data_IF_592365845188
#
_entry.id   IF_592365845188
#
_cell.length_a   1.000
_cell.length_b   1.000
_cell.length_c   1.000
_cell.angle_alpha   90.00
_cell.angle_beta   90.00
_cell.angle_gamma   90.00
#
_symmetry.space_group_name_H-M   'P 1'
#
loop_
_entity.id
_entity.type
_entity.pdbx_description
1 polymer ?
#
# COMPACT_ATOMS: atom_id res chain seq x y z
N UNK A 1 10.73 4.53 4.65
CA UNK A 1 10.98 4.51 3.02
C UNK A 1 10.92 3.38 2.54
N UNK A 2 10.36 3.10 1.34
CA UNK A 2 9.87 2.01 0.82
C UNK A 2 10.22 2.13 -0.64
N UNK A 3 9.97 1.17 -1.79
CA UNK A 3 10.11 1.52 -3.37
C UNK A 3 8.68 1.24 -3.79
N UNK A 4 8.04 0.78 -3.09
CA UNK A 4 6.89 0.50 -3.72
C UNK A 4 6.59 -0.85 -4.93
N UNK A 5 8.07 -1.77 -3.87
CA UNK A 5 8.28 -3.13 -4.71
C UNK A 5 7.38 -4.27 -3.26
N UNK A 6 6.78 -4.94 -3.64
CA UNK A 6 6.00 -5.20 -2.58
C UNK A 6 6.98 -7.05 -2.44
N UNK A 7 7.78 -7.36 -1.42
CA UNK A 7 8.23 -8.16 -1.41
C UNK A 7 7.61 -9.75 -0.81
N UNK A 8 6.58 -9.67 -0.28
CA UNK A 8 5.86 -10.71 -0.01
C UNK A 8 4.58 -10.28 0.30
N UNK A 9 3.77 -11.62 0.28
CA UNK A 9 2.26 -11.56 0.91
C UNK A 9 2.15 -12.13 1.88
N UNK A 10 1.61 -11.30 3.24
CA UNK A 10 1.24 -11.95 4.65
C UNK A 10 -0.13 -12.00 4.79
N UNK A 11 -0.78 -13.05 5.56
CA UNK A 11 -1.79 -13.45 6.14
C UNK A 11 -1.81 -12.55 7.37
N UNK A 12 -2.84 -12.38 7.51
CA UNK A 12 -3.11 -11.38 8.97
C UNK A 12 -4.30 -12.65 9.89
N UNK A 13 -3.13 -12.83 10.74
CA UNK A 13 -3.52 -14.12 11.70
C UNK A 13 -4.32 -13.55 12.94
N UNK A 14 -4.00 -12.12 13.63
CA UNK A 14 -4.93 -11.16 14.36
C UNK A 14 -5.52 -9.41 13.97
N UNK A 15 -6.08 -9.15 14.16
CA UNK A 15 -6.61 -7.71 13.85
C UNK A 15 -7.45 -7.65 14.96
N UNK A 16 -7.45 -7.23 16.31
CA UNK A 16 -8.06 -7.04 17.60
C UNK A 16 -8.10 -5.23 17.45
N UNK A 17 -8.95 -4.75 17.95
CA UNK A 17 -9.30 -3.30 18.13
C UNK A 17 -9.42 -3.23 19.93
N UNK A 18 -8.76 -2.71 20.43
CA UNK A 18 -8.53 -2.17 22.32
C UNK A 18 -7.66 -1.31 22.63
N UNK A 19 -8.17 -0.58 23.71
CA UNK A 19 -7.56 0.45 23.98
C UNK A 19 -7.28 1.88 23.08
N UNK A 20 -8.15 1.99 21.75
CA UNK A 20 -7.94 3.07 20.52
C UNK A 20 -6.63 2.24 19.39
N UNK A 21 -6.21 1.24 19.50
CA UNK A 21 -5.21 0.94 18.90
C UNK A 21 -5.78 -0.53 17.86
N UNK A 22 -5.57 -0.75 16.99
CA UNK A 22 -5.58 -1.71 16.31
C UNK A 22 -4.55 -2.69 16.69
N UNK A 23 -4.83 -3.81 17.20
CA UNK A 23 -3.37 -5.15 17.37
C UNK A 23 -3.32 -5.89 16.38
N UNK A 24 -2.20 -5.43 15.66
CA UNK A 24 -2.68 -6.39 13.70
C UNK A 24 -1.51 -7.24 14.32
N UNK A 25 -1.56 -8.92 13.93
CA UNK A 25 -0.68 -9.26 13.89
C UNK A 25 -0.51 -10.10 12.37
N UNK A 26 0.69 -10.01 11.68
CA UNK A 26 0.56 -10.61 10.64
C UNK A 26 1.62 -11.82 10.66
N UNK A 27 1.28 -13.17 9.61
CA UNK A 27 1.97 -13.94 9.62
C UNK A 27 2.38 -14.25 8.06
N UNK A 28 4.48 -14.83 7.95
CA UNK A 28 5.13 -14.84 6.81
C UNK A 28 5.83 -15.57 6.94
N UNK A 29 6.55 -16.37 5.79
CA UNK A 29 7.55 -17.36 6.15
C UNK A 29 8.82 -16.44 6.76
N UNK A 30 9.57 -17.07 7.59
CA UNK A 30 10.36 -16.54 8.66
C UNK A 30 11.82 -15.70 8.15
N UNK A 31 12.28 -16.37 6.73
CA UNK A 31 13.15 -16.16 6.11
C UNK A 31 13.26 -14.56 5.38
N UNK A 32 11.66 -13.67 5.97
CA UNK A 32 11.33 -12.15 5.27
C UNK A 32 11.70 -11.48 6.61
N UNK A 33 11.92 -12.14 7.22
CA UNK A 33 12.31 -11.04 8.75
C UNK A 33 13.89 -11.23 9.18
N UNK A 34 14.69 -11.55 8.67
CA UNK A 34 16.30 -11.60 8.25
C UNK A 34 16.85 -10.37 8.76
N UNK A 35 17.27 -10.44 10.32
CA UNK A 35 17.75 -8.89 10.65
C UNK A 35 16.81 -7.84 11.15
N UNK A 36 15.70 -8.07 11.25
CA UNK A 36 14.42 -7.51 11.79
C UNK A 36 14.48 -6.98 13.23
N UNK A 37 14.36 -5.91 13.61
CA UNK A 37 14.98 -5.41 15.01
C UNK A 37 13.36 -5.03 15.43
N UNK A 38 12.97 -4.83 16.85
CA UNK A 38 11.62 -3.85 17.41
C UNK A 38 11.98 -2.41 16.92
N UNK A 39 11.24 -2.10 16.55
CA UNK A 39 11.20 -0.44 16.16
C UNK A 39 11.42 -0.68 14.55
N UNK A 40 11.69 -0.95 13.98
CA UNK A 40 11.72 -1.42 12.50
C UNK A 40 10.39 -1.28 11.63
N UNK A 41 10.52 -0.23 10.74
CA UNK A 41 9.00 -0.02 9.96
C UNK A 41 9.25 -0.79 8.57
N UNK A 42 7.96 -1.76 8.41
CA UNK A 42 7.15 -2.66 7.53
C UNK A 42 6.33 -1.74 6.65
N UNK A 43 6.24 -1.64 5.48
CA UNK A 43 4.53 -1.30 5.00
C UNK A 43 3.70 -2.40 4.77
N UNK A 44 3.04 -2.39 5.02
CA UNK A 44 1.88 -3.31 5.62
C UNK A 44 0.16 -2.22 3.83
N UNK A 45 0.16 -3.17 3.21
CA UNK A 45 -0.68 -2.48 2.31
C UNK A 45 -0.53 -0.96 1.93
N UNK A 46 1.15 -1.03 1.93
CA UNK A 46 1.55 0.40 1.49
C UNK A 46 1.31 1.70 2.83
N UNK A 47 0.81 1.08 4.06
CA UNK A 47 0.81 1.60 5.38
C UNK A 47 2.32 1.23 6.24
N UNK A 48 3.09 2.50 6.54
CA UNK A 48 4.49 2.24 7.31
C UNK A 48 3.88 2.13 8.70
N UNK A 49 3.71 1.05 9.57
CA UNK A 49 4.18 0.46 10.35
C UNK A 49 5.18 0.06 11.21
N UNK A 50 5.14 0.77 12.61
CA UNK A 50 6.34 0.01 13.40
C UNK A 50 6.19 -1.22 14.01
N UNK A 51 7.42 -2.71 13.97
CA UNK A 51 7.78 -3.11 15.10
C UNK A 51 7.60 -3.12 16.18
N UNK A 52 6.12 -3.72 16.94
CA UNK A 52 6.56 -3.62 18.31
C UNK A 52 6.85 -5.35 19.20
N UNK A 53 6.88 -5.73 18.48
CA UNK A 53 6.82 -7.43 18.79
C UNK A 53 6.81 -8.05 17.28
N UNK A 54 8.09 -9.62 17.35
CA UNK A 54 8.06 -10.15 16.30
C UNK A 54 8.78 -11.78 17.41
N UNK A 55 8.10 -13.16 16.53
CA UNK A 55 8.59 -13.95 16.85
C UNK A 55 8.69 -14.99 15.95
N UNK A 56 9.28 -16.18 16.00
CA UNK A 56 9.47 -17.10 14.63
C UNK A 56 8.91 -18.40 15.60
N UNK A 57 7.49 -18.92 14.98
CA UNK A 57 7.69 -20.41 15.44
C UNK A 57 7.54 -21.24 13.85
N UNK A 58 8.17 -22.14 14.39
CA UNK A 58 8.62 -23.39 12.91
C UNK A 58 9.00 -22.49 11.74
N UNK A 59 8.78 -22.44 10.74
CA UNK A 59 8.65 -21.78 9.90
C UNK A 59 8.48 -20.44 9.22
N UNK A 60 7.61 -20.01 10.40
CA UNK A 60 6.99 -18.55 10.10
C UNK A 60 7.07 -17.71 11.05
N UNK A 61 7.25 -16.68 10.45
CA UNK A 61 7.43 -15.67 11.73
C UNK A 61 5.71 -14.32 11.65
N UNK A 62 5.29 -14.21 12.95
CA UNK A 62 4.14 -13.14 13.67
C UNK A 62 5.01 -12.16 13.89
N UNK A 63 4.43 -11.24 13.66
CA UNK A 63 4.90 -9.64 13.43
C UNK A 63 3.59 -8.77 13.73
N UNK A 64 3.70 -8.23 14.79
CA UNK A 64 2.84 -7.59 15.43
C UNK A 64 2.91 -5.61 15.51
N UNK A 65 2.08 -4.86 15.66
CA UNK A 65 1.89 -3.71 15.04
C UNK A 65 0.95 -3.03 16.13
N UNK A 66 0.68 -1.85 16.56
CA UNK A 66 -0.14 -1.41 17.04
C UNK A 66 -0.48 -0.35 16.23
N UNK A 67 -1.66 0.09 15.29
CA UNK A 67 -2.33 0.61 14.47
C UNK A 67 -3.10 1.98 15.40
N UNK A 68 -3.00 3.18 14.98
CA UNK A 68 -3.77 4.26 15.69
C UNK A 68 -4.85 4.85 14.85
N UNK A 69 -5.94 5.33 15.47
CA UNK A 69 -7.12 5.64 15.05
C UNK A 69 -7.12 6.50 13.59
N UNK A 70 -5.71 7.55 13.46
CA UNK A 70 -5.57 8.22 12.48
C UNK A 70 -5.07 7.92 11.51
N UNK A 71 -4.29 6.74 11.67
CA UNK A 71 -4.30 5.60 10.07
C UNK A 71 -5.36 5.05 9.70
N UNK A 72 -6.20 4.23 10.83
CA UNK A 72 -7.27 3.54 10.18
C UNK A 72 -8.38 4.08 9.78
N UNK A 73 -8.66 5.79 10.48
CA UNK A 73 -9.37 6.59 9.21
C UNK A 73 -9.33 6.58 7.46
N UNK A 74 -7.92 6.84 7.74
CA UNK A 74 -7.09 7.21 6.02
C UNK A 74 -6.95 5.76 5.55
N UNK A 75 -7.03 4.90 6.29
CA UNK A 75 -6.40 3.55 5.56
C UNK A 75 -7.59 2.18 5.32
N UNK A 76 -7.09 1.26 4.26
CA UNK A 76 -8.10 0.13 4.78
C UNK A 76 -7.82 -0.71 5.86
N UNK A 77 -6.87 -0.29 6.47
CA UNK A 77 -6.17 -1.44 7.57
C UNK A 77 -7.30 -1.85 8.80
N UNK A 78 -8.62 -0.63 8.96
CA UNK A 78 -9.35 -0.62 9.60
C UNK A 78 -11.02 -1.73 9.30
N UNK A 79 -10.24 -2.58 8.05
CA UNK A 79 -11.36 -3.70 7.06
C UNK A 79 -10.50 -4.83 7.59
N UNK A 80 -9.59 -4.80 8.02
CA UNK A 80 -8.75 -6.14 7.88
C UNK A 80 -9.45 -6.87 9.28
N UNK A 81 -9.34 -8.55 8.51
CA UNK A 81 -9.63 -9.13 9.57
C UNK A 81 -9.00 -10.48 9.77
N UNK A 82 -8.53 -11.66 10.12
CA UNK A 82 -7.94 -13.48 10.06
C UNK A 82 -8.57 -13.70 8.99
N UNK A 83 -6.75 -14.04 8.23
CA UNK A 83 -7.20 -14.85 6.65
C UNK A 83 -6.96 -13.83 5.46
N UNK A 84 -6.96 -12.55 5.74
CA UNK A 84 -6.91 -11.52 4.96
C UNK A 84 -5.52 -11.79 4.39
N UNK A 85 -5.35 -11.61 3.20
CA UNK A 85 -3.86 -11.26 2.68
C UNK A 85 -3.32 -9.59 2.23
N UNK A 86 -2.42 -9.27 2.90
CA UNK A 86 -1.89 -8.00 2.61
C UNK A 86 -0.65 -7.88 2.14
N UNK A 87 -0.44 -7.03 1.19
CA UNK A 87 1.41 -6.71 0.88
C UNK A 87 2.11 -6.26 2.02
N UNK A 88 3.73 -6.67 1.53
CA UNK A 88 4.23 -6.61 2.87
C UNK A 88 5.41 -6.25 1.69
N UNK A 89 6.24 -4.69 2.43
CA UNK A 89 7.73 -4.48 1.91
C UNK A 89 8.54 -4.35 3.40
N UNK A 90 9.41 -4.40 3.65
CA UNK A 90 10.62 -3.85 4.19
C UNK A 90 11.07 -2.76 4.03
N UNK A 91 12.01 -1.61 4.83
CA UNK A 91 12.08 -0.70 4.58
C UNK A 91 13.61 -0.35 3.27
N UNK A 92 13.57 0.15 2.80
CA UNK A 92 14.94 0.58 1.57
C UNK A 92 15.79 0.62 2.61
N UNK A 93 17.17 -0.27 2.11
CA UNK A 93 18.48 -0.10 3.21
C UNK A 93 18.85 1.13 1.89
N UNK A 94 20.37 1.97 2.38
CA UNK A 94 21.47 2.12 1.78
C UNK A 94 22.46 1.56 1.09
N UNK A 95 22.33 1.39 -0.59
CA UNK A 95 22.30 1.19 -1.62
C UNK A 95 21.28 -0.53 -2.18
N UNK A 96 20.63 -0.39 -2.10
CA UNK A 96 19.27 -1.51 -2.34
C UNK A 96 19.07 -0.69 -3.78
N UNK A 97 18.97 -1.22 -4.72
CA UNK A 97 17.92 -0.70 -6.07
C UNK A 97 16.22 -0.42 -5.60
N UNK A 98 16.34 0.89 -6.60
CA UNK A 98 14.92 1.27 -6.29
C UNK A 98 13.94 0.91 -7.61
N UNK A 99 13.62 -0.13 -7.70
CA UNK A 99 12.66 -0.81 -8.79
C UNK A 99 11.66 0.44 -9.34
N UNK A 100 10.65 0.77 -8.25
CA UNK A 100 9.80 1.90 -8.11
C UNK A 100 10.00 3.30 -8.42
N UNK A 101 9.52 3.89 -7.28
CA UNK A 101 9.97 5.49 -6.59
C UNK A 101 9.98 5.28 -4.81
N UNK A 102 10.26 6.58 -4.77
CA UNK A 102 10.49 7.14 -3.51
C UNK A 102 9.07 6.61 -2.91
N UNK A 103 8.91 5.96 -2.04
CA UNK A 103 7.50 6.01 -1.26
C UNK A 103 7.58 5.85 0.18
N UNK A 104 6.91 7.00 1.06
CA UNK A 104 7.28 7.21 2.52
C UNK A 104 6.30 5.87 3.18
N UNK A 105 5.38 5.50 2.54
CA UNK A 105 4.33 4.59 3.63
C UNK A 105 2.88 5.75 4.46
N UNK A 106 3.40 6.60 3.70
CA UNK A 106 2.14 7.88 4.71
C UNK A 106 0.83 7.74 3.53
N UNK A 107 -0.31 6.94 3.63
CA UNK A 107 -1.19 6.70 2.67
C UNK A 107 -1.90 8.17 2.89
N UNK A 108 -2.73 8.87 2.32
CA UNK A 108 -3.29 9.96 1.90
C UNK A 108 -4.77 9.50 2.03
N UNK A 109 -4.97 8.71 1.51
CA UNK A 109 -6.81 8.58 1.21
C UNK A 109 -6.74 6.81 0.39
N UNK A 110 -8.16 6.40 0.57
CA UNK A 110 -8.73 5.47 -0.05
C UNK A 110 -9.21 5.66 -1.69
N UNK A 111 -8.92 4.87 -2.04
CA UNK A 111 -9.84 4.65 -3.49
C UNK A 111 -10.57 3.46 -3.94
N UNK A 112 -12.03 3.32 -4.34
CA UNK A 112 -12.77 2.02 -4.83
C UNK A 112 -12.57 1.55 -6.32
N UNK A 113 -11.70 0.39 -6.31
CA UNK A 113 -11.99 -0.50 -7.29
C UNK A 113 -13.53 -0.37 -8.28
N UNK A 114 -13.31 0.63 -9.49
CA UNK A 114 -14.76 0.52 -10.10
C UNK A 114 -14.80 -0.31 -11.22
N UNK A 115 -13.70 -0.39 -11.99
CA UNK A 115 -13.43 -1.08 -13.11
C UNK A 115 -12.57 -1.96 -13.18
N UNK A 116 -12.78 -3.31 -13.88
CA UNK A 116 -11.56 -4.36 -13.62
C UNK A 116 -12.08 -5.42 -15.11
N UNK A 117 -10.70 -4.95 -15.86
CA UNK A 117 -10.91 -5.89 -17.42
C UNK A 117 -9.97 -6.74 -17.43
N UNK A 118 -10.05 -7.91 -17.71
CA UNK A 118 -8.48 -8.81 -17.67
C UNK A 118 -8.21 -9.51 -18.90
N UNK A 119 -7.40 -9.53 -19.71
CA UNK A 119 -6.69 -10.08 -20.79
C UNK A 119 -5.79 -11.63 -19.88
N UNK A 120 -6.23 -12.28 -21.28
CA UNK A 120 -4.43 -13.07 -20.70
C UNK A 120 -3.14 -12.46 -20.54
N UNK A 121 -2.92 -10.96 -20.79
CA UNK A 121 -1.18 -10.51 -20.95
C UNK A 121 -1.75 -9.13 -20.12
N UNK A 122 -2.79 -8.69 -19.65
CA UNK A 122 -2.78 -7.20 -19.02
C UNK A 122 -4.05 -7.80 -18.18
N UNK A 123 -3.86 -6.74 -17.11
CA UNK A 123 -4.80 -6.56 -15.98
C UNK A 123 -5.28 -4.77 -16.26
N UNK A 124 -6.32 -4.60 -16.82
CA UNK A 124 -6.67 -2.65 -16.56
C UNK A 124 -7.72 -2.86 -14.93
N UNK A 125 -7.43 -2.31 -14.29
CA UNK A 125 -8.21 -1.61 -13.21
C UNK A 125 -8.24 -0.01 -13.23
N UNK A 126 -9.46 0.27 -12.94
CA UNK A 126 -9.70 1.79 -12.71
C UNK A 126 -10.45 1.89 -11.92
N UNK A 127 -9.85 2.87 -10.63
CA UNK A 127 -9.84 3.17 -9.96
C UNK A 127 -10.71 5.03 -9.54
N UNK A 128 -12.10 5.21 -8.48
CA UNK A 128 -12.41 6.23 -7.94
C UNK A 128 -12.10 7.18 -6.60
N UNK A 129 -10.94 7.99 -7.21
CA UNK A 129 -10.96 8.81 -6.38
C UNK A 129 -11.62 10.27 -5.68
N UNK A 130 -11.34 10.74 -4.97
CA UNK A 130 -11.91 12.04 -3.73
C UNK A 130 -11.36 13.21 -4.78
N UNK A 131 -12.75 14.22 -5.29
CA UNK A 131 -12.10 15.51 -5.94
C UNK A 131 -10.70 15.62 -5.67
N UNK A 132 -10.84 16.17 -4.55
CA UNK A 132 -9.42 16.84 -3.64
C UNK A 132 -8.10 16.23 -4.01
N UNK A 133 -8.19 15.16 -4.10
CA UNK A 133 -6.73 14.64 -4.65
C UNK A 133 -6.74 14.40 -5.95
N UNK A 134 -7.34 14.47 -6.74
CA UNK A 134 -7.45 14.02 -8.58
C UNK A 134 -6.21 15.27 -9.23
N UNK A 135 -6.20 16.51 -8.65
CA UNK A 135 -5.10 17.29 -9.08
C UNK A 135 -3.78 17.00 -9.30
N UNK A 136 -3.39 15.71 -8.11
CA UNK A 136 -2.26 14.91 -8.50
C UNK A 136 -2.04 13.84 -8.90
N UNK A 137 -3.10 12.99 -9.59
CA UNK A 137 -3.01 12.17 -10.40
C UNK A 137 -2.48 12.40 -12.34
N UNK A 138 -1.51 12.16 -12.00
CA UNK A 138 -0.81 13.11 -13.33
C UNK A 138 -0.82 11.75 -14.39
N UNK A 139 -1.39 11.68 -15.82
CA UNK A 139 -1.11 10.43 -16.51
C UNK A 139 0.74 10.14 -17.15
N UNK A 140 1.23 9.16 -16.80
CA UNK A 140 2.02 8.25 -16.98
C UNK A 140 2.88 9.09 -15.53
N UNK A 141 2.21 9.59 -14.34
CA UNK A 141 3.17 9.85 -13.21
C UNK A 141 2.88 8.82 -12.33
N UNK A 142 3.92 8.34 -11.21
CA UNK A 142 3.42 7.26 -10.21
C UNK A 142 2.09 7.35 -9.42
N UNK A 143 1.93 6.64 -9.11
CA UNK A 143 1.06 6.51 -7.96
C UNK A 143 1.18 5.04 -7.23
N UNK A 144 1.01 5.11 -5.57
CA UNK A 144 0.64 3.88 -5.16
C UNK A 144 -0.01 3.01 -4.62
N UNK A 145 -0.39 2.09 -4.90
CA UNK A 145 -1.70 1.31 -4.56
C UNK A 145 -1.31 0.05 -3.79
N UNK A 146 -2.01 0.39 -2.08
CA UNK A 146 -2.12 -0.56 -1.44
C UNK A 146 -0.26 -1.28 -1.44
N UNK A 147 0.67 -0.18 -1.14
CA UNK A 147 1.96 -0.33 -1.44
C UNK A 147 2.59 -0.85 -2.72
N UNK A 148 2.36 -0.62 -3.53
CA UNK A 148 2.86 -1.23 -5.06
C UNK A 148 2.96 0.26 -6.00
N UNK A 149 4.00 0.31 -6.78
CA UNK A 149 4.73 1.35 -7.45
C UNK A 149 4.16 1.43 -8.83
N UNK A 150 3.17 2.07 -9.28
CA UNK A 150 2.53 1.69 -10.73
C UNK A 150 2.21 2.85 -11.33
N UNK A 151 2.44 2.84 -12.95
CA UNK A 151 2.24 4.48 -13.78
C UNK A 151 0.37 4.74 -13.79
N UNK A 152 0.63 5.26 -13.69
CA UNK A 152 -1.02 6.04 -13.93
C UNK A 152 -1.13 6.00 -15.53
N UNK A 153 -2.37 5.56 -16.17
CA UNK A 153 -2.52 5.11 -16.85
C UNK A 153 -3.46 6.31 -17.76
N UNK A 154 -4.74 6.16 -18.12
CA UNK A 154 -5.97 7.02 -18.33
C UNK A 154 -6.79 7.96 -17.22
N UNK A 155 -6.75 9.30 -16.75
CA UNK A 155 -7.51 10.04 -16.32
C UNK A 155 -8.53 10.42 -16.73
N UNK A 156 -9.57 10.40 -16.16
CA UNK A 156 -11.10 10.70 -16.96
C UNK A 156 -12.23 11.13 -15.65
N UNK A 157 -12.44 12.13 -14.88
CA UNK A 157 -13.79 12.47 -14.29
C UNK A 157 -13.51 11.99 -13.02
N UNK A 158 -12.30 12.07 -12.42
CA UNK A 158 -11.84 11.60 -10.84
C UNK A 158 -12.03 10.07 -10.74
N UNK A 159 -12.03 9.54 -11.58
CA UNK A 159 -11.52 8.02 -12.30
C UNK A 159 -9.99 8.16 -12.56
N UNK A 160 -9.26 7.51 -12.47
CA UNK A 160 -7.59 6.83 -12.86
C UNK A 160 -7.63 5.44 -13.30
N UNK A 161 -7.09 4.96 -14.21
CA UNK A 161 -7.07 3.48 -14.20
C UNK A 161 -5.47 3.09 -14.45
N UNK A 162 -4.77 1.78 -14.20
CA UNK A 162 -3.63 1.34 -13.89
C UNK A 162 -3.54 -0.20 -14.74
N UNK A 163 -2.35 -0.20 -15.35
CA UNK A 163 -1.92 -1.29 -16.56
C UNK A 163 -1.45 -2.38 -15.94
N UNK A 164 -1.65 -3.35 -15.05
CA UNK A 164 -0.90 -4.53 -14.37
C UNK A 164 -0.62 -5.51 -15.70
N UNK A 165 0.41 -5.90 -15.30
CA UNK A 165 1.40 -6.97 -15.72
C UNK A 165 0.71 -8.22 -14.88
N UNK A 166 0.90 -9.42 -15.41
CA UNK A 166 0.80 -10.63 -14.50
C UNK A 166 1.38 -11.27 -13.48
N UNK A 167 2.58 -10.59 -13.74
CA UNK A 167 3.82 -10.76 -12.48
C UNK A 167 3.37 -9.97 -11.48
N UNK A 168 3.03 -8.89 -11.46
CA UNK A 168 2.54 -7.84 -10.53
C UNK A 168 1.15 -8.90 -9.76
N UNK A 169 -0.02 -8.67 -10.38
CA UNK A 169 -1.00 -9.64 -10.12
C UNK A 169 -0.52 -11.11 -9.10
N UNK A 170 0.38 -11.57 -9.83
CA UNK A 170 0.58 -12.54 -9.22
C UNK A 170 1.81 -12.68 -7.67
N UNK A 171 2.74 -11.58 -7.51
CA UNK A 171 2.78 -10.96 -6.10
C UNK A 171 2.11 -10.18 -5.55
N UNK A 172 1.02 -9.69 -5.85
CA UNK A 172 0.27 -8.61 -4.89
C UNK A 172 -1.20 -9.45 -4.48
N UNK A 173 -1.55 -8.24 -3.80
CA UNK A 173 -2.91 -8.53 -3.35
C UNK A 173 -4.47 -8.31 -4.56
N UNK A 174 -3.51 -7.16 -5.32
CA UNK A 174 -4.75 -6.87 -6.59
C UNK A 174 -5.41 -7.80 -7.17
N UNK A 175 -5.05 -8.84 -7.14
CA UNK A 175 -5.71 -9.81 -7.82
C UNK A 175 -7.06 -10.20 -7.31
N UNK A 176 -7.00 -10.44 -5.99
CA UNK A 176 -7.96 -10.81 -5.31
C UNK A 176 -9.01 -9.31 -5.06
N UNK A 177 -8.70 -8.27 -5.72
CA UNK A 177 -9.90 -7.24 -5.38
C UNK A 177 -11.17 -7.41 -6.52
N UNK A 178 -12.22 -6.97 -5.81
CA UNK A 178 -13.58 -6.76 -6.22
C UNK A 178 -14.31 -5.29 -6.20
N UNK A 179 -15.03 -5.65 -7.12
CA UNK A 179 -16.00 -4.02 -7.17
C UNK A 179 -15.95 -3.53 -5.98
N UNK A 180 -15.85 -2.27 -5.69
CA UNK A 180 -16.43 -1.75 -4.71
C UNK A 180 -15.07 -2.05 -3.68
N UNK A 181 -14.08 -2.81 -3.86
CA UNK A 181 -13.13 -2.89 -2.82
C UNK A 181 -12.00 -1.42 -2.68
N UNK A 182 -12.04 -1.35 -1.54
CA UNK A 182 -11.12 -0.03 -1.55
C UNK A 182 -9.61 -0.06 -1.08
N UNK A 183 -8.91 0.44 -1.75
CA UNK A 183 -7.23 0.44 -2.30
C UNK A 183 -6.14 1.31 -0.89
N UNK A 184 -5.86 1.36 -0.56
CA UNK A 184 -4.93 2.77 -0.06
C UNK A 184 -3.98 3.24 -0.88
N UNK A 185 -3.92 4.27 -0.97
CA UNK A 185 -3.73 5.33 -1.96
C UNK A 185 -2.18 6.15 -1.14
N UNK A 186 -1.17 6.14 -1.96
CA UNK A 186 -0.15 7.25 -1.52
C UNK A 186 0.37 7.67 -2.82
N UNK A 187 0.14 9.09 -2.66
CA UNK A 187 0.59 10.12 -3.98
C UNK A 187 1.74 10.46 -4.08
N UNK A 188 2.42 10.52 -5.68
CA UNK A 188 3.81 10.67 -5.37
C UNK A 188 4.01 12.24 -4.35
N UNK A 189 5.37 12.31 -3.64
CA UNK A 189 5.40 13.47 -2.77
C UNK A 189 6.10 14.69 -3.99
N UNK A 190 6.88 14.29 -4.79
CA UNK A 190 7.27 14.84 -5.53
C UNK A 190 6.22 16.12 -6.23
N UNK A 191 5.68 15.38 -7.14
CA UNK A 191 3.51 15.76 -7.94
C UNK A 191 3.19 16.51 -6.61
N UNK A 192 3.03 16.38 -5.23
CA UNK A 192 2.14 16.77 -4.12
C UNK A 192 2.75 18.11 -4.32
N UNK A 193 4.62 18.06 -3.91
CA UNK A 193 5.04 19.18 -3.30
C UNK A 193 5.20 20.63 -4.11
N UNK A 194 5.23 20.26 -6.03
CA UNK A 194 5.13 21.07 -7.15
C UNK A 194 3.80 21.62 -7.31
N UNK A 195 2.61 20.84 -6.80
CA UNK A 195 0.97 21.23 -7.39
C UNK A 195 1.14 22.21 -6.07
N UNK A 196 1.40 21.81 -5.05
CA UNK A 196 1.06 22.62 -3.57
C UNK A 196 1.37 23.55 -3.62
N UNK A 197 3.08 23.68 -3.56
CA UNK A 197 3.92 25.14 -3.80
C UNK A 197 3.01 25.78 -4.97
N UNK A 198 2.63 25.46 -6.43
CA UNK A 198 2.26 26.60 -7.36
C UNK A 198 0.76 26.87 -6.94
N UNK A 199 0.42 26.45 -6.16
CA UNK A 199 -1.39 27.03 -5.57
C UNK A 199 -1.32 27.87 -4.64
N UNK A 200 -0.27 27.61 -4.00
CA UNK A 200 0.40 28.96 -2.51
C UNK A 200 1.05 29.73 -3.16
N UNK A 201 1.17 29.79 -4.33
CA UNK A 201 2.50 30.94 -5.10
C UNK A 201 0.92 32.13 -5.95
N UNK A 202 -0.27 31.42 -6.16
CA UNK A 202 -1.35 32.04 -7.51
C UNK A 202 -2.00 32.91 -5.98
N UNK A 203 -2.00 33.08 -4.98
CA UNK A 203 -2.22 34.02 -3.92
C UNK A 203 -1.90 35.56 -4.03
#
# INVERSE_FOLDING_TARGET
MFTGIVQSQAEIYSAKYENNFLHLIIKLHSEFIDHLTLGASIAINGVCLTVVKFEIIDDHAFISFDVIDETLTVSNLAHLHTGMMVNVERSLKVGDEIGGHIVSGHVHTKAALVDKIQTNTNCRMSFKLAEKWQKYILPKGFITINGISLTVGEVTKGVFAVHLIPETLARTNLASLSLQDEVNIELDQQTMTIVTTIERMKL
#
